data_IF_254658087681
#
_entry.id   IF_254658087681
#
_cell.length_a   1.000
_cell.length_b   1.000
_cell.length_c   1.000
_cell.angle_alpha   90.00
_cell.angle_beta   90.00
_cell.angle_gamma   90.00
#
_symmetry.space_group_name_H-M   'P 1'
#
loop_
_entity.id
_entity.type
_entity.pdbx_description
1 polymer ?
#
# COMPACT_ATOMS: atom_id res chain seq x y z
N UNK A 1 -6.70 10.00 -9.16
CA UNK A 1 -7.36 9.41 -10.30
C UNK A 1 -6.55 10.48 -11.23
N UNK A 2 -6.83 9.74 -12.75
CA UNK A 2 -6.59 10.48 -13.67
C UNK A 2 -7.38 10.17 -15.15
N UNK A 3 -8.25 11.10 -15.64
CA UNK A 3 -8.87 11.11 -17.29
C UNK A 3 -7.32 10.68 -18.20
N UNK A 4 -7.61 10.45 -19.47
CA UNK A 4 -6.42 9.92 -20.19
C UNK A 4 -7.16 10.60 -22.07
N UNK A 5 -6.36 11.38 -22.02
CA UNK A 5 -7.28 12.23 -23.61
C UNK A 5 -6.15 12.09 -24.23
N UNK A 6 -6.53 11.52 -25.95
CA UNK A 6 -5.89 11.74 -27.02
C UNK A 6 -4.97 12.79 -27.59
N UNK A 7 -3.91 12.29 -28.41
CA UNK A 7 -3.04 13.60 -28.76
C UNK A 7 -2.72 12.73 -30.10
N UNK A 8 -2.65 13.49 -31.01
CA UNK A 8 -2.43 13.09 -32.34
C UNK A 8 -0.82 12.82 -32.77
N UNK A 9 -0.65 11.86 -32.71
CA UNK A 9 1.03 11.72 -33.00
C UNK A 9 1.10 10.13 -33.69
N UNK A 10 1.53 10.01 -35.14
CA UNK A 10 1.52 8.99 -35.69
C UNK A 10 2.48 8.06 -35.63
N UNK A 11 3.07 7.77 -34.37
CA UNK A 11 3.96 6.48 -34.00
C UNK A 11 4.03 6.32 -32.20
N UNK A 12 3.68 7.38 -31.65
CA UNK A 12 3.47 7.26 -30.18
C UNK A 12 2.37 7.74 -29.81
N UNK A 13 1.80 7.40 -29.03
CA UNK A 13 0.09 7.49 -28.67
C UNK A 13 0.55 8.00 -27.02
N UNK A 14 0.42 9.23 -27.53
CA UNK A 14 1.09 10.38 -26.02
C UNK A 14 -0.60 10.69 -25.55
N UNK A 15 -0.74 10.37 -24.46
CA UNK A 15 -1.67 10.33 -23.62
C UNK A 15 -1.35 11.84 -22.62
N UNK A 16 -2.39 12.60 -22.65
CA UNK A 16 -2.44 13.70 -21.90
C UNK A 16 -3.24 13.39 -20.81
N UNK A 17 -2.39 13.63 -19.48
CA UNK A 17 -3.16 13.03 -17.85
C UNK A 17 -3.88 14.43 -17.23
N UNK A 18 -5.10 14.34 -17.50
CA UNK A 18 -5.77 15.27 -16.37
C UNK A 18 -6.17 14.74 -15.14
N UNK A 19 -5.90 15.75 -14.44
CA UNK A 19 -5.99 15.15 -12.87
C UNK A 19 -7.55 15.26 -12.27
N UNK A 20 -8.15 14.42 -11.56
CA UNK A 20 -9.26 15.08 -11.10
C UNK A 20 -9.84 15.00 -9.57
N UNK A 21 -10.28 16.45 -9.23
CA UNK A 21 -9.65 16.36 -7.58
C UNK A 21 -10.74 15.45 -6.85
N UNK A 22 -10.38 15.12 -5.56
CA UNK A 22 -10.79 14.16 -4.77
C UNK A 22 -11.38 15.38 -3.72
N UNK A 23 -12.82 14.61 -3.06
CA UNK A 23 -13.16 15.20 -1.90
C UNK A 23 -12.54 15.57 -0.57
N UNK A 24 -13.21 15.88 0.41
CA UNK A 24 -12.75 16.25 1.36
C UNK A 24 -12.40 14.80 2.35
N UNK A 25 -13.84 14.06 1.97
CA UNK A 25 -13.88 12.43 2.99
C UNK A 25 -12.62 11.59 1.51
N UNK A 26 -12.18 11.81 0.64
CA UNK A 26 -10.96 11.08 0.17
C UNK A 26 -11.76 10.24 -0.60
N UNK A 27 -13.21 10.69 -1.18
CA UNK A 27 -13.42 10.24 -2.57
C UNK A 27 -13.42 11.21 -3.70
N UNK A 28 -13.85 10.59 -4.56
CA UNK A 28 -13.67 11.45 -6.19
C UNK A 28 -14.71 12.52 -6.08
N UNK A 29 -14.42 13.78 -6.65
CA UNK A 29 -15.35 14.41 -6.57
C UNK A 29 -16.38 14.76 -8.04
N UNK A 30 -17.15 13.55 -7.62
CA UNK A 30 -17.46 13.52 -9.17
C UNK A 30 -18.25 14.71 -10.04
N UNK A 31 -18.46 15.94 -9.52
CA UNK A 31 -19.05 17.12 -9.96
C UNK A 31 -17.45 17.66 -11.12
N UNK A 32 -16.05 17.72 -10.81
CA UNK A 32 -14.74 17.77 -11.09
C UNK A 32 -15.19 16.92 -12.10
N UNK A 33 -14.78 15.46 -12.02
CA UNK A 33 -14.86 14.41 -12.71
C UNK A 33 -15.78 14.25 -13.77
N UNK A 34 -16.37 14.50 -13.72
CA UNK A 34 -17.85 15.12 -14.84
C UNK A 34 -18.23 16.38 -16.08
N UNK A 35 -17.31 17.23 -15.24
CA UNK A 35 -16.60 18.76 -15.77
C UNK A 35 -15.56 17.77 -16.48
N UNK A 36 -14.58 17.71 -16.54
CA UNK A 36 -13.37 17.33 -17.00
C UNK A 36 -13.79 15.78 -18.30
N UNK A 37 -14.55 14.92 -17.81
CA UNK A 37 -15.06 14.50 -19.17
C UNK A 37 -15.58 14.81 -20.28
N UNK A 38 -16.58 15.96 -19.58
CA UNK A 38 -17.36 16.39 -21.09
C UNK A 38 -16.24 17.48 -21.50
N UNK A 39 -15.31 17.89 -20.74
CA UNK A 39 -14.26 19.08 -21.06
C UNK A 39 -13.54 18.70 -22.63
N UNK A 40 -12.73 16.97 -22.35
CA UNK A 40 -12.07 16.45 -22.97
C UNK A 40 -13.45 15.21 -23.83
N UNK A 41 -14.39 15.66 -24.39
CA UNK A 41 -15.16 14.39 -24.47
C UNK A 41 -14.72 13.95 -25.71
N UNK A 42 -14.68 14.74 -26.46
CA UNK A 42 -14.05 14.32 -28.16
C UNK A 42 -12.62 13.80 -28.28
N UNK A 43 -11.84 13.98 -27.08
CA UNK A 43 -10.67 12.90 -26.81
C UNK A 43 -10.33 12.25 -26.00
N UNK A 44 -11.69 11.73 -24.77
CA UNK A 44 -11.07 11.07 -24.07
C UNK A 44 -10.95 9.50 -24.56
N UNK A 45 -9.91 9.10 -23.96
CA UNK A 45 -9.21 7.70 -24.34
C UNK A 45 -10.17 6.79 -23.08
N UNK A 46 -10.21 7.68 -22.10
CA UNK A 46 -10.63 6.45 -20.56
C UNK A 46 -10.51 6.99 -19.57
N UNK A 47 -10.41 6.53 -18.72
CA UNK A 47 -9.90 6.80 -16.78
C UNK A 47 -9.08 5.67 -16.26
N UNK A 48 -8.43 5.89 -14.93
CA UNK A 48 -7.63 4.80 -14.58
C UNK A 48 -8.24 5.14 -12.57
N UNK A 49 -8.67 4.38 -11.90
CA UNK A 49 -9.31 4.38 -10.70
C UNK A 49 -8.74 3.40 -10.12
N UNK A 50 -8.51 3.39 -8.74
CA UNK A 50 -8.32 2.36 -7.80
C UNK A 50 -9.76 1.90 -7.17
N UNK A 51 -9.94 0.57 -6.77
CA UNK A 51 -11.42 0.23 -6.09
C UNK A 51 -11.10 -1.53 -5.55
N UNK A 52 -10.71 -0.93 -4.27
CA UNK A 52 -11.13 0.32 -3.18
C UNK A 52 -10.36 0.72 -3.27
N UNK A 53 -11.00 2.49 -2.63
CA UNK A 53 -9.32 3.49 -3.30
C UNK A 53 -8.48 3.30 -2.36
N UNK A 54 -7.62 3.90 -2.98
CA UNK A 54 -5.80 4.28 -2.02
C UNK A 54 -6.25 4.84 -0.56
N UNK A 55 -7.45 5.25 -0.49
CA UNK A 55 -7.73 5.83 0.74
C UNK A 55 -8.30 4.75 2.02
N UNK A 56 -8.47 3.57 1.36
CA UNK A 56 -9.13 2.72 2.36
C UNK A 56 -10.57 3.00 2.52
N UNK A 57 -11.44 3.12 1.56
CA UNK A 57 -12.90 3.12 1.56
C UNK A 57 -13.25 2.42 0.16
N UNK A 58 -14.75 2.06 0.25
CA UNK A 58 -15.33 1.67 -0.77
C UNK A 58 -16.13 3.05 -1.05
N UNK A 59 -16.08 3.56 -2.73
CA UNK A 59 -16.49 4.64 -3.19
C UNK A 59 -17.84 4.02 -4.06
N UNK A 60 -18.86 4.85 -3.01
CA UNK A 60 -20.51 4.52 -3.81
C UNK A 60 -21.08 5.21 -5.29
N UNK A 61 -20.22 5.87 -5.64
CA UNK A 61 -20.19 6.23 -6.71
C UNK A 61 -19.24 6.13 -7.72
N UNK A 62 -18.89 4.61 -7.77
CA UNK A 62 -18.13 4.11 -8.56
C UNK A 62 -18.30 3.36 -9.76
N UNK A 63 -19.83 3.17 -9.34
CA UNK A 63 -20.87 2.82 -10.93
C UNK A 63 -21.15 4.49 -11.88
N UNK A 64 -21.85 5.77 -11.20
CA UNK A 64 -21.70 6.72 -11.85
C UNK A 64 -20.44 7.60 -12.42
N UNK A 65 -18.85 7.16 -11.89
CA UNK A 65 -17.92 7.61 -12.33
C UNK A 65 -17.63 6.50 -14.06
N UNK A 66 -18.13 5.40 -13.78
CA UNK A 66 -17.93 4.34 -15.09
C UNK A 66 -18.73 4.78 -16.02
N UNK A 67 -19.60 5.13 -15.74
CA UNK A 67 -21.14 5.62 -16.30
C UNK A 67 -20.60 6.65 -17.09
N UNK A 68 -20.03 7.45 -16.20
CA UNK A 68 -19.69 8.87 -17.06
C UNK A 68 -18.66 9.02 -18.13
N UNK A 69 -17.75 7.79 -18.29
CA UNK A 69 -16.93 7.70 -18.89
C UNK A 69 -17.48 7.38 -20.24
N UNK A 70 -18.13 5.75 -19.89
CA UNK A 70 -19.21 5.79 -21.23
C UNK A 70 -19.90 6.44 -21.79
N UNK A 71 -20.25 7.11 -21.37
CA UNK A 71 -21.45 8.34 -22.06
C UNK A 71 -20.39 9.14 -23.23
N UNK A 72 -19.30 9.20 -22.75
CA UNK A 72 -18.23 9.96 -23.49
C UNK A 72 -17.78 8.96 -24.96
N UNK A 73 -17.76 7.77 -24.47
CA UNK A 73 -16.69 6.59 -25.23
C UNK A 73 -15.58 5.98 -25.03
N UNK A 74 -15.13 6.61 -23.48
CA UNK A 74 -13.84 6.24 -23.18
C UNK A 74 -14.08 4.56 -22.59
N UNK A 75 -12.94 4.41 -21.74
CA UNK A 75 -12.91 3.14 -21.27
C UNK A 75 -11.96 3.03 -19.85
N UNK A 76 -13.03 1.85 -18.75
CA UNK A 76 -12.34 2.38 -17.76
C UNK A 76 -11.64 1.38 -17.12
N UNK A 77 -10.25 2.04 -16.88
CA UNK A 77 -9.37 1.34 -16.50
C UNK A 77 -9.61 1.16 -14.79
N UNK A 78 -9.85 -0.59 -13.80
CA UNK A 78 -9.79 -0.56 -12.56
C UNK A 78 -8.84 -1.00 -11.84
N UNK A 79 -7.52 -0.30 -11.65
CA UNK A 79 -6.69 -0.78 -10.39
C UNK A 79 -7.29 -1.64 -9.96
N UNK A 80 -7.02 -3.24 -9.96
CA UNK A 80 -7.49 -4.15 -9.15
C UNK A 80 -6.15 -4.72 -8.55
N UNK A 81 -5.29 -4.00 -8.51
CA UNK A 81 -3.67 -4.85 -7.97
C UNK A 81 -4.13 -5.94 -6.86
N UNK A 82 -4.76 -4.66 -5.64
CA UNK A 82 -5.21 -5.60 -4.40
C UNK A 82 -6.48 -6.13 -4.27
N UNK A 83 -7.03 -6.94 -4.62
CA UNK A 83 -8.58 -8.19 -4.37
C UNK A 83 -8.64 -8.25 -2.80
N UNK A 84 -7.82 -7.83 -1.89
CA UNK A 84 -8.35 -8.50 -0.65
C UNK A 84 -10.07 -7.98 0.05
N UNK A 85 -10.22 -6.84 -0.56
CA UNK A 85 -11.70 -6.20 -0.31
C UNK A 85 -12.87 -6.99 -1.53
N UNK A 86 -12.26 -7.54 -2.53
CA UNK A 86 -13.65 -7.62 -3.57
C UNK A 86 -13.37 -9.37 -3.70
N UNK A 87 -12.29 -9.90 -3.63
CA UNK A 87 -12.50 -11.37 -4.06
C UNK A 87 -14.01 -11.76 -3.71
N UNK A 88 -15.07 -12.27 -4.50
CA UNK A 88 -16.18 -13.28 -3.73
C UNK A 88 -17.16 -12.26 -3.38
N UNK A 89 -16.78 -11.12 -3.41
CA UNK A 89 -18.16 -9.95 -3.03
C UNK A 89 -18.67 -9.00 -4.06
N UNK A 90 -17.33 -8.51 -4.25
CA UNK A 90 -17.52 -7.93 -6.16
C UNK A 90 -16.54 -7.87 -6.84
N UNK A 91 -16.85 -7.54 -8.59
CA UNK A 91 -15.97 -8.13 -9.46
C UNK A 91 -15.42 -6.26 -10.15
N UNK A 92 -14.35 -6.20 -10.57
CA UNK A 92 -14.21 -5.17 -11.56
C UNK A 92 -15.56 -4.92 -12.57
N UNK A 93 -15.29 -5.70 -13.56
CA UNK A 93 -16.37 -5.69 -14.46
C UNK A 93 -17.92 -5.59 -14.19
N UNK A 94 -18.25 -5.94 -13.10
CA UNK A 94 -19.55 -5.43 -12.48
C UNK A 94 -19.48 -3.91 -12.05
N UNK A 95 -18.11 -3.89 -11.91
CA UNK A 95 -18.32 -2.11 -11.26
C UNK A 95 -18.32 -1.12 -12.44
N UNK A 96 -18.44 -1.79 -13.48
CA UNK A 96 -18.08 -1.02 -14.85
C UNK A 96 -16.67 -0.74 -15.77
N UNK A 97 -16.06 -1.41 -14.88
CA UNK A 97 -14.52 -2.06 -15.18
C UNK A 97 -14.39 -2.51 -16.83
N UNK A 98 -13.59 -1.74 -17.25
CA UNK A 98 -13.20 -2.46 -19.10
C UNK A 98 -12.07 -3.23 -19.33
N UNK A 99 -10.98 -2.77 -18.14
CA UNK A 99 -9.75 -3.63 -17.91
C UNK A 99 -9.66 -3.55 -16.37
N UNK A 100 -8.98 -4.57 -15.78
CA UNK A 100 -8.34 -4.58 -14.27
C UNK A 100 -7.50 -5.51 -14.63
N UNK A 101 -6.29 -5.12 -13.70
CA UNK A 101 -5.19 -5.60 -13.77
C UNK A 101 -5.06 -6.65 -11.94
N UNK A 102 -4.43 -7.57 -11.81
CA UNK A 102 -4.32 -7.74 -10.06
C UNK A 102 -2.88 -8.42 -10.14
N UNK A 103 -2.18 -8.30 -8.95
CA UNK A 103 -0.98 -8.63 -8.39
C UNK A 103 -0.91 -9.71 -7.44
N UNK A 104 -0.81 -10.97 -8.20
CA UNK A 104 -0.77 -12.43 -7.47
C UNK A 104 -0.07 -12.49 -6.07
N UNK A 105 1.15 -11.21 -5.83
CA UNK A 105 2.07 -10.72 -4.77
C UNK A 105 1.41 -10.69 -3.97
N UNK A 106 0.36 -10.04 -4.21
CA UNK A 106 -0.95 -9.53 -2.81
C UNK A 106 -2.07 -10.65 -2.23
N UNK A 107 -2.61 -10.89 -3.60
CA UNK A 107 -4.20 -11.74 -2.92
C UNK A 107 -4.05 -13.22 -3.24
N UNK A 108 -3.15 -13.34 -3.93
CA UNK A 108 -3.08 -14.74 -4.23
C UNK A 108 -1.82 -15.74 -4.37
N UNK A 109 -0.95 -15.16 -2.97
CA UNK A 109 0.26 -16.01 -2.16
C UNK A 109 1.32 -16.58 -2.87
N UNK A 110 1.93 -15.49 -4.24
CA UNK A 110 3.12 -15.78 -5.05
C UNK A 110 3.73 -15.05 -4.09
N UNK A 111 5.46 -15.02 -3.90
CA UNK A 111 6.48 -14.17 -3.12
C UNK A 111 6.73 -13.20 -4.09
N UNK A 112 7.21 -12.28 -3.86
CA UNK A 112 7.67 -10.54 -4.39
C UNK A 112 8.65 -10.31 -4.06
N UNK A 113 9.19 -11.13 -3.13
CA UNK A 113 10.86 -11.34 -2.52
C UNK A 113 12.00 -9.74 -2.75
N UNK A 114 10.92 -8.77 -2.28
CA UNK A 114 12.13 -7.38 -2.61
C UNK A 114 12.39 -6.90 -4.35
N UNK A 115 10.92 -7.38 -5.20
CA UNK A 115 10.89 -7.15 -6.13
C UNK A 115 11.49 -7.97 -7.06
N UNK A 116 10.84 -9.18 -6.78
CA UNK A 116 11.51 -10.43 -7.23
C UNK A 116 9.95 -10.93 -8.72
N UNK A 117 10.43 -12.11 -9.13
CA UNK A 117 8.88 -11.97 -10.24
C UNK A 117 8.18 -11.80 -9.77
N UNK A 118 7.34 -10.95 -10.54
CA UNK A 118 6.18 -10.38 -10.72
C UNK A 118 5.41 -10.83 -11.73
N UNK A 119 3.67 -10.89 -10.92
CA UNK A 119 2.79 -11.55 -11.99
C UNK A 119 1.69 -10.98 -11.90
N UNK A 120 1.02 -9.96 -13.04
CA UNK A 120 -0.26 -9.35 -12.95
C UNK A 120 -1.31 -9.76 -13.98
N UNK A 121 -1.76 -10.54 -14.01
CA UNK A 121 -3.25 -10.92 -14.96
C UNK A 121 -3.69 -9.84 -15.24
N UNK A 122 -4.38 -9.87 -16.23
CA UNK A 122 -4.78 -8.70 -17.17
C UNK A 122 -6.72 -9.34 -17.57
N UNK A 123 -7.02 -9.25 -17.03
CA UNK A 123 -9.12 -9.21 -17.43
C UNK A 123 -9.09 -7.86 -18.26
N UNK A 124 -10.16 -8.34 -19.76
CA UNK A 124 -10.63 -6.97 -20.13
C UNK A 124 -12.02 -7.61 -20.98
N UNK A 125 -12.77 -6.98 -20.60
CA UNK A 125 -14.17 -6.80 -21.40
C UNK A 125 -14.07 -7.55 -23.28
N UNK A 126 -15.22 -8.09 -23.60
CA UNK A 126 -15.24 -8.69 -25.04
C UNK A 126 -14.65 -8.15 -25.51
N UNK A 127 -14.85 -6.58 -25.84
CA UNK A 127 -14.77 -5.83 -26.77
C UNK A 127 -13.65 -5.26 -27.02
N UNK A 128 -12.66 -5.27 -25.70
CA UNK A 128 -11.17 -5.46 -26.16
C UNK A 128 -10.56 -6.62 -26.25
N UNK A 129 -10.99 -7.76 -26.30
CA UNK A 129 -10.12 -8.63 -26.77
C UNK A 129 -9.15 -8.75 -28.31
N UNK A 130 -9.87 -8.21 -29.68
CA UNK A 130 -8.84 -8.03 -30.47
C UNK A 130 -7.92 -6.89 -30.21
N UNK A 131 -8.17 -6.36 -29.53
CA UNK A 131 -7.26 -5.37 -28.70
C UNK A 131 -5.41 -5.93 -27.70
N UNK A 132 -5.69 -7.00 -27.19
CA UNK A 132 -5.16 -7.43 -26.66
C UNK A 132 -3.56 -7.84 -27.45
N UNK A 133 -2.50 -7.51 -26.47
CA UNK A 133 -1.32 -7.79 -27.25
C UNK A 133 -0.79 -8.77 -27.31
N UNK A 134 -0.42 -9.55 -28.54
CA UNK A 134 0.40 -10.62 -29.19
C UNK A 134 1.02 -11.25 -28.78
N UNK A 135 1.26 -12.69 -28.99
CA UNK A 135 2.42 -13.38 -28.65
C UNK A 135 3.72 -13.19 -29.68
N UNK A 136 5.29 -13.43 -28.92
CA UNK A 136 6.58 -13.41 -30.15
C UNK A 136 6.32 -13.85 -30.66
N UNK A 137 5.88 -15.31 -30.80
CA UNK A 137 6.08 -16.39 -31.66
C UNK A 137 4.57 -16.74 -32.58
N UNK A 138 4.12 -15.78 -32.08
CA UNK A 138 2.00 -15.87 -32.40
C UNK A 138 1.76 -14.91 -33.63
N UNK A 139 0.68 -15.18 -33.90
CA UNK A 139 -0.08 -14.24 -35.11
C UNK A 139 -1.24 -13.41 -34.58
N UNK A 140 -1.03 -12.24 -34.81
CA UNK A 140 -2.22 -10.86 -34.08
C UNK A 140 -2.13 -9.66 -34.54
N UNK A 141 -3.26 -9.30 -34.90
CA UNK A 141 -3.27 -7.71 -35.23
C UNK A 141 -2.39 -6.38 -34.11
N UNK A 142 -1.88 -7.17 -32.70
CA UNK A 142 -1.56 -6.23 -31.87
C UNK A 142 0.09 -6.90 -31.79
N UNK A 143 0.68 -6.32 -32.17
CA UNK A 143 2.29 -6.81 -31.85
C UNK A 143 2.54 -6.89 -30.36
N UNK A 144 3.63 -7.93 -29.48
CA UNK A 144 3.92 -8.03 -28.51
C UNK A 144 4.61 -7.11 -27.92
N UNK A 145 4.11 -7.02 -26.37
CA UNK A 145 4.88 -5.83 -25.56
C UNK A 145 5.54 -6.14 -24.77
N UNK A 146 5.81 -7.40 -24.36
CA UNK A 146 6.92 -8.32 -24.11
C UNK A 146 7.73 -9.30 -24.47
N UNK A 147 9.10 -10.08 -24.24
CA UNK A 147 9.40 -11.28 -24.97
C UNK A 147 8.81 -12.16 -23.63
N UNK A 148 8.66 -11.56 -22.54
CA UNK A 148 8.16 -12.45 -21.66
C UNK A 148 6.46 -12.37 -21.37
N UNK A 149 5.44 -12.90 -22.54
CA UNK A 149 3.79 -12.29 -22.33
C UNK A 149 3.42 -12.89 -21.15
N UNK A 150 3.84 -14.07 -20.64
CA UNK A 150 3.11 -14.28 -19.62
C UNK A 150 3.62 -14.02 -18.59
N UNK A 151 4.64 -13.57 -18.09
CA UNK A 151 5.79 -12.82 -16.87
C UNK A 151 6.60 -13.83 -16.58
N UNK A 152 6.29 -14.20 -15.36
CA UNK A 152 7.20 -15.70 -14.37
C UNK A 152 6.03 -16.63 -14.68
N UNK A 153 5.81 -17.69 -15.20
CA UNK A 153 4.53 -18.60 -15.40
C UNK A 153 4.97 -19.71 -14.26
N UNK A 154 5.92 -19.87 -13.92
CA UNK A 154 6.34 -20.99 -12.76
C UNK A 154 6.29 -20.33 -11.35
N UNK A 155 5.25 -19.53 -11.49
CA UNK A 155 4.74 -19.40 -10.17
C UNK A 155 3.12 -19.16 -10.14
N UNK A 156 2.94 -19.29 -11.12
CA UNK A 156 1.34 -19.16 -11.26
C UNK A 156 0.93 -20.89 -10.53
N UNK A 157 1.13 -22.38 -10.12
CA UNK A 157 0.98 -22.76 -9.47
C UNK A 157 1.11 -22.85 -8.26
N UNK A 158 1.45 -21.73 -7.30
CA UNK A 158 1.00 -21.33 -6.32
C UNK A 158 0.31 -21.01 -6.10
N UNK A 159 -0.26 -19.69 -6.87
CA UNK A 159 -1.84 -19.36 -6.82
C UNK A 159 -3.21 -20.11 -6.94
N UNK A 160 -2.33 -20.89 -8.37
CA UNK A 160 -3.80 -22.41 -8.47
C UNK A 160 -3.87 -23.31 -7.10
N UNK A 161 -2.66 -23.83 -6.52
CA UNK A 161 -2.62 -24.37 -5.66
C UNK A 161 -3.44 -23.61 -4.37
N UNK A 162 -2.82 -22.17 -4.20
CA UNK A 162 -3.94 -22.02 -2.92
C UNK A 162 -5.52 -21.32 -3.23
N UNK A 163 -6.03 -21.06 -4.41
CA UNK A 163 -7.25 -21.66 -4.95
C UNK A 163 -8.02 -22.43 -4.80
N UNK A 164 -7.16 -23.91 -4.90
CA UNK A 164 -7.89 -24.85 -4.58
C UNK A 164 -7.51 -25.48 -3.48
N UNK A 165 -6.58 -24.93 -2.82
CA UNK A 165 -7.11 -25.26 -1.30
C UNK A 165 -8.27 -24.51 -0.43
N UNK A 166 -8.60 -22.71 -0.87
CA UNK A 166 -9.28 -22.10 -0.45
C UNK A 166 -10.77 -22.29 -0.67
N UNK A 167 -10.73 -22.94 -1.97
CA UNK A 167 -12.28 -22.40 -2.84
C UNK A 167 -12.98 -21.34 -2.96
N UNK A 168 -13.97 -21.59 -3.37
CA UNK A 168 -14.63 -20.25 -3.68
C UNK A 168 -15.27 -19.49 -1.89
N UNK A 169 -15.41 -20.54 -0.65
CA UNK A 169 -16.09 -20.13 0.16
C UNK A 169 -14.86 -19.48 0.40
N UNK A 170 -13.53 -20.36 1.24
CA UNK A 170 -12.29 -19.91 1.59
C UNK A 170 -12.32 -18.54 1.20
N UNK A 171 -12.21 -18.52 -0.30
CA UNK A 171 -11.66 -16.79 -0.84
C UNK A 171 -12.68 -15.74 -0.36
N UNK A 172 -13.86 -16.07 -0.44
CA UNK A 172 -14.55 -15.01 -0.15
C UNK A 172 -14.73 -15.12 1.73
N UNK A 173 -14.11 -16.02 2.82
CA UNK A 173 -14.02 -15.49 4.03
C UNK A 173 -12.74 -14.97 4.38
N UNK A 174 -11.88 -14.97 3.23
CA UNK A 174 -10.31 -14.50 3.43
C UNK A 174 -10.88 -12.65 3.29
N UNK A 175 -11.47 -12.65 2.30
CA UNK A 175 -11.82 -11.39 1.93
C UNK A 175 -12.71 -10.56 2.88
N UNK A 176 -13.65 -11.19 3.52
CA UNK A 176 -14.32 -10.65 4.59
C UNK A 176 -13.86 -10.32 6.03
N UNK A 177 -12.73 -11.68 6.19
CA UNK A 177 -11.65 -11.44 7.46
C UNK A 177 -10.73 -10.27 7.41
N UNK A 178 -10.47 -9.98 6.65
CA UNK A 178 -9.45 -8.88 5.50
C UNK A 178 -10.04 -7.02 5.93
N UNK A 179 -11.47 -7.83 5.49
CA UNK A 179 -12.09 -5.93 5.76
C UNK A 179 -12.66 -5.83 7.20
N UNK A 180 -12.89 -7.19 8.23
CA UNK A 180 -12.83 -7.07 9.60
C UNK A 180 -11.92 -6.87 10.05
N UNK A 181 -10.88 -7.70 10.02
CA UNK A 181 -9.15 -7.16 10.74
C UNK A 181 -9.16 -5.50 10.70
N UNK A 182 -9.58 -4.58 9.39
CA UNK A 182 -8.83 -3.82 9.54
C UNK A 182 -9.96 -2.61 10.10
N UNK A 183 -10.91 -3.01 10.02
CA UNK A 183 -12.06 -1.70 10.87
C UNK A 183 -11.84 -2.45 12.97
N UNK A 184 -11.54 -3.91 12.97
CA UNK A 184 -11.10 -4.02 14.15
C UNK A 184 -9.82 -2.74 14.55
N UNK A 185 -9.09 -3.20 14.20
CA UNK A 185 -7.65 -1.72 14.34
C UNK A 185 -8.35 -0.67 14.48
N UNK A 186 -8.97 -0.33 13.54
CA UNK A 186 -9.39 1.14 13.70
C UNK A 186 -10.44 1.58 14.53
N UNK A 187 -11.07 0.51 14.91
CA UNK A 187 -12.20 0.63 16.26
C UNK A 187 -11.20 0.90 17.48
N UNK A 188 -10.42 0.01 17.39
CA UNK A 188 -9.27 -0.14 18.74
C UNK A 188 -8.39 0.95 18.69
N UNK A 189 -8.32 1.11 17.85
CA UNK A 189 -7.35 2.58 17.94
C UNK A 189 -8.04 4.22 18.03
N UNK A 190 -9.46 3.99 18.15
CA UNK A 190 -10.57 4.95 18.11
C UNK A 190 -9.71 5.87 19.08
N UNK A 191 -10.18 7.31 19.50
CA UNK A 191 -9.85 8.02 20.55
C UNK A 191 -8.28 7.96 20.60
N UNK A 192 -7.36 7.15 20.42
CA UNK A 192 -5.99 7.66 19.71
C UNK A 192 -5.10 8.02 19.25
N UNK A 193 -5.46 7.53 17.83
CA UNK A 193 -5.77 7.65 16.66
C UNK A 193 -6.52 7.79 15.64
N UNK A 194 -6.51 9.03 14.81
CA UNK A 194 -8.02 9.42 13.82
C UNK A 194 -7.57 8.70 12.74
N UNK A 195 -8.64 7.95 12.34
CA UNK A 195 -8.53 7.17 11.13
C UNK A 195 -8.83 8.59 9.85
N UNK A 196 -8.58 8.87 9.11
CA UNK A 196 -8.66 9.68 8.18
C UNK A 196 -9.51 9.55 7.07
N UNK A 197 -9.82 8.68 6.61
CA UNK A 197 -10.95 8.17 5.60
C UNK A 197 -11.24 7.18 5.84
N UNK A 198 -12.59 7.27 6.03
CA UNK A 198 -13.83 6.77 5.98
C UNK A 198 -15.26 6.84 5.75
N UNK A 199 -15.82 5.96 5.05
CA UNK A 199 -17.15 5.58 4.18
C UNK A 199 -18.13 6.16 4.63
N UNK A 200 -19.33 6.61 4.09
CA UNK A 200 -19.89 7.01 5.20
C UNK A 200 -21.07 6.29 6.55
N UNK A 201 -20.54 5.18 6.72
CA UNK A 201 -21.11 4.27 7.33
C UNK A 201 -19.86 4.11 8.44
N UNK A 202 -19.19 5.04 8.81
CA UNK A 202 -17.93 5.20 9.26
C UNK A 202 -16.62 4.23 9.47
N UNK A 203 -17.14 3.32 8.28
CA UNK A 203 -16.15 2.06 8.48
C UNK A 203 -15.14 2.10 7.20
N UNK A 204 -13.98 1.49 7.57
CA UNK A 204 -12.82 1.63 6.07
C UNK A 204 -13.36 0.03 5.33
N UNK A 205 -12.48 -0.02 4.30
CA UNK A 205 -12.54 -1.28 3.50
C UNK A 205 -11.43 -2.38 4.23
N UNK A 206 -10.54 -2.49 3.24
CA UNK A 206 -9.07 -3.67 4.13
C UNK A 206 -8.01 -3.08 4.81
N UNK A 207 -7.89 -1.58 4.63
CA UNK A 207 -6.71 -0.79 4.92
C UNK A 207 -7.49 0.69 6.03
N UNK A 208 -6.97 1.13 6.54
CA UNK A 208 -7.20 2.09 6.96
C UNK A 208 -5.91 3.17 7.45
N UNK A 209 -5.86 4.47 7.25
CA UNK A 209 -4.94 5.65 7.64
C UNK A 209 -5.36 6.12 8.28
N UNK A 210 -4.09 6.16 9.27
CA UNK A 210 -3.80 7.05 10.38
C UNK A 210 -3.41 7.87 10.37
N UNK A 211 -4.29 8.93 10.81
CA UNK A 211 -3.34 10.43 10.74
C UNK A 211 -2.23 10.57 12.04
N UNK A 212 -1.22 11.00 11.92
CA UNK A 212 -0.40 10.91 12.87
C UNK A 212 0.39 12.34 12.84
N UNK A 213 0.06 13.04 12.30
CA UNK A 213 0.68 14.32 11.59
C UNK A 213 0.21 15.13 13.07
N UNK A 214 -0.81 15.16 13.71
CA UNK A 214 -0.66 16.09 14.80
C UNK A 214 0.36 16.31 16.06
N UNK A 215 1.04 14.96 15.85
CA UNK A 215 2.08 14.58 17.23
C UNK A 215 3.00 15.47 16.14
N UNK A 216 3.66 15.65 15.45
CA UNK A 216 4.62 16.29 14.59
C UNK A 216 4.76 17.74 15.23
N UNK A 217 3.65 18.52 15.32
CA UNK A 217 3.23 20.08 16.09
C UNK A 217 2.90 19.81 17.52
N UNK A 218 2.56 18.81 18.20
CA UNK A 218 2.02 19.00 19.86
C UNK A 218 3.53 18.26 20.61
N UNK A 219 4.16 17.36 19.85
CA UNK A 219 5.33 16.51 20.52
C UNK A 219 6.58 16.37 20.06
N UNK A 220 6.86 17.15 18.75
CA UNK A 220 7.94 16.89 17.57
C UNK A 220 7.85 15.22 17.24
N UNK A 221 6.81 14.20 17.44
CA UNK A 221 7.03 12.80 16.83
C UNK A 221 6.36 12.70 15.21
N UNK A 222 7.51 12.37 14.31
CA UNK A 222 7.27 12.36 13.43
C UNK A 222 7.10 10.67 13.35
N UNK A 223 6.05 10.64 11.51
CA UNK A 223 5.85 9.07 11.31
C UNK A 223 6.74 7.95 11.30
N UNK A 224 8.41 8.83 10.66
CA UNK A 224 9.16 7.80 10.98
C UNK A 224 9.71 7.00 12.10
N UNK A 225 9.76 8.38 13.17
CA UNK A 225 9.66 8.00 14.51
C UNK A 225 8.78 6.70 15.36
N UNK A 226 7.40 6.67 15.13
CA UNK A 226 6.40 6.00 15.32
C UNK A 226 6.97 4.59 14.36
N UNK A 227 7.04 4.79 13.10
CA UNK A 227 7.22 3.38 12.33
C UNK A 227 8.57 2.63 13.15
N UNK A 228 10.20 3.55 13.21
CA UNK A 228 11.23 2.95 14.04
C UNK A 228 10.91 2.30 15.54
N UNK A 229 9.54 3.08 16.34
CA UNK A 229 9.51 2.52 17.60
C UNK A 229 9.11 1.04 17.41
N UNK A 230 7.51 0.73 15.86
CA UNK A 230 6.90 -0.34 15.91
C UNK A 230 8.33 -1.52 15.84
N UNK A 231 9.20 -1.48 15.26
CA UNK A 231 10.11 -2.23 15.11
C UNK A 231 10.69 -2.61 16.26
N UNK A 232 10.95 -2.00 17.53
CA UNK A 232 11.08 -2.13 18.67
C UNK A 232 10.06 -3.14 19.58
N UNK A 233 8.56 -3.62 19.19
CA UNK A 233 7.61 -4.28 19.09
C UNK A 233 7.96 -5.36 18.28
N UNK A 234 8.88 -5.52 17.11
CA UNK A 234 9.15 -6.55 16.35
C UNK A 234 7.80 -6.51 15.66
N UNK A 235 7.47 -5.33 14.72
CA UNK A 235 6.59 -5.36 13.80
C UNK A 235 7.14 -4.21 12.75
N UNK A 236 7.43 -5.19 11.40
CA UNK A 236 7.46 -4.39 10.31
C UNK A 236 6.58 -3.19 10.34
N UNK A 237 6.61 -2.05 10.30
CA UNK A 237 6.19 -0.66 10.29
C UNK A 237 5.21 -0.79 9.37
N UNK A 238 3.86 -0.35 9.09
CA UNK A 238 2.90 -0.02 8.05
C UNK A 238 3.31 0.76 7.12
N UNK A 239 3.33 1.07 6.22
CA UNK A 239 3.62 2.13 4.47
C UNK A 239 3.28 3.61 5.32
N UNK A 240 4.39 3.65 5.20
CA UNK A 240 4.67 5.36 5.31
C UNK A 240 4.33 6.90 4.69
N UNK A 241 3.45 7.59 4.83
CA UNK A 241 3.56 8.70 3.53
C UNK A 241 2.48 8.29 2.52
N UNK A 242 1.57 7.53 2.60
CA UNK A 242 0.64 6.96 1.42
C UNK A 242 -0.08 6.78 2.44
N UNK A 243 -1.86 6.94 1.21
CA UNK A 243 -1.90 7.94 0.06
C UNK A 243 -1.11 9.52 0.64
N UNK A 244 -1.22 9.95 1.77
CA UNK A 244 -1.11 11.54 2.27
C UNK A 244 0.06 11.08 3.25
N UNK A 245 0.91 12.22 2.83
CA UNK A 245 2.22 12.48 3.49
C UNK A 245 2.05 12.83 5.27
N UNK A 246 2.90 11.72 6.38
CA UNK A 246 2.73 12.07 7.47
C UNK A 246 1.21 11.44 7.96
N UNK A 247 1.00 9.86 7.20
CA UNK A 247 0.06 8.98 7.88
C UNK A 247 1.26 7.61 7.80
N UNK A 248 -0.01 6.51 8.33
CA UNK A 248 0.33 5.22 8.37
C UNK A 248 -1.21 4.39 7.66
N UNK A 249 -0.75 3.68 6.53
CA UNK A 249 -1.37 2.88 6.06
C UNK A 249 -1.13 1.34 6.95
N UNK A 250 -2.26 1.33 7.52
CA UNK A 250 -2.61 -0.47 7.93
C UNK A 250 -3.03 -1.52 7.38
N UNK A 251 -2.70 -2.30 6.81
CA UNK A 251 -3.39 -3.68 5.87
C UNK A 251 -3.07 -4.39 6.90
N UNK A 252 -3.54 -4.85 7.89
CA UNK A 252 -3.81 -6.47 8.63
C UNK A 252 -3.74 -7.71 7.87
N UNK A 253 -4.80 -7.40 6.58
CA UNK A 253 -4.71 -8.47 5.89
C UNK A 253 -5.71 -9.98 6.52
N UNK A 254 -6.01 -10.67 6.10
CA UNK A 254 -7.02 -12.14 6.35
C UNK A 254 -5.84 -12.82 7.73
N UNK A 255 -4.58 -13.13 6.54
CA UNK A 255 -3.54 -13.69 7.43
C UNK A 255 -3.00 -13.34 9.30
N UNK A 256 -3.45 -12.48 9.88
CA UNK A 256 -3.37 -12.20 10.87
C UNK A 256 -3.97 -12.36 11.83
N UNK A 257 -3.69 -13.23 12.77
CA UNK A 257 -4.12 -13.58 14.08
C UNK A 257 -5.23 -12.53 14.61
N UNK A 258 -5.99 -12.76 15.62
CA UNK A 258 -6.50 -12.09 16.68
C UNK A 258 -5.58 -11.50 17.98
N UNK A 259 -4.69 -12.28 17.92
CA UNK A 259 -4.26 -11.89 19.03
C UNK A 259 -2.63 -10.70 18.42
N UNK A 260 -2.31 -11.01 17.36
CA UNK A 260 -1.54 -10.49 17.19
C UNK A 260 -1.67 -8.93 16.17
N UNK A 261 -3.53 -8.79 15.79
CA UNK A 261 -4.00 -7.30 15.92
C UNK A 261 -3.98 -6.92 17.07
N UNK A 262 -4.33 -7.68 18.32
CA UNK A 262 -3.80 -7.03 19.57
C UNK A 262 -3.04 -6.46 20.25
N UNK A 263 -1.89 -7.16 19.31
CA UNK A 263 -0.70 -6.60 19.97
C UNK A 263 -0.04 -5.62 19.82
N UNK A 264 -0.13 -5.55 18.09
CA UNK A 264 0.01 -4.39 17.23
C UNK A 264 -1.08 -3.07 17.83
N UNK A 265 -2.51 -3.68 18.02
CA UNK A 265 -3.06 -1.72 18.50
C UNK A 265 -2.56 -1.65 20.37
N UNK A 266 -2.03 -2.85 20.96
CA UNK A 266 -1.22 -2.50 22.12
C UNK A 266 -0.07 -1.69 22.10
N UNK A 267 0.76 -2.24 21.13
CA UNK A 267 1.83 -1.48 20.71
C UNK A 267 1.86 0.24 20.33
N UNK A 268 0.63 0.16 19.35
CA UNK A 268 0.75 1.61 19.19
C UNK A 268 0.00 2.63 20.20
N UNK A 269 -0.83 1.91 21.23
CA UNK A 269 -1.40 2.34 22.69
C UNK A 269 -0.38 3.05 23.28
N UNK A 270 0.38 1.93 23.46
CA UNK A 270 1.64 2.42 24.17
C UNK A 270 2.69 3.73 23.81
N UNK A 271 2.61 3.58 22.45
CA UNK A 271 3.22 4.68 21.86
C UNK A 271 2.85 5.91 22.01
N UNK A 272 1.17 5.47 21.51
CA UNK A 272 0.50 7.29 21.69
C UNK A 272 0.76 7.94 23.73
N UNK A 273 0.86 6.85 24.51
CA UNK A 273 1.21 6.92 25.91
C UNK A 273 2.52 7.66 26.17
N UNK A 274 3.64 7.05 25.12
CA UNK A 274 4.58 7.61 25.55
C UNK A 274 4.87 9.03 24.46
N UNK A 275 3.81 9.59 23.76
CA UNK A 275 4.00 11.04 22.86
C UNK A 275 3.21 11.77 23.87
N UNK A 276 2.26 11.24 24.82
CA UNK A 276 1.44 11.79 25.60
C UNK A 276 2.36 12.58 27.26
N UNK A 277 3.24 11.54 27.14
CA UNK A 277 4.20 11.73 28.28
C UNK A 277 5.32 12.70 27.74
N UNK A 278 5.47 13.02 26.49
CA UNK A 278 6.13 14.08 25.66
C UNK A 278 5.39 15.88 25.77
N UNK A 279 4.24 15.41 25.52
CA UNK A 279 2.86 16.90 25.12
C UNK A 279 2.65 17.01 27.02
N UNK A 280 3.03 16.61 27.51
CA UNK A 280 3.06 16.84 29.41
C UNK A 280 4.16 17.54 29.46
N UNK A 281 5.20 17.19 29.43
CA UNK A 281 6.76 17.94 29.48
C UNK A 281 7.20 16.67 30.14
N UNK A 282 6.62 15.22 31.02
CA UNK A 282 7.34 14.60 31.64
C UNK A 282 8.52 13.74 30.70
N UNK A 283 8.36 13.59 29.39
CA UNK A 283 9.33 13.39 28.56
C UNK A 283 10.65 14.21 27.95
N UNK A 284 12.08 13.75 27.77
CA UNK A 284 12.81 14.97 26.99
C UNK A 284 11.93 14.99 25.61
N UNK A 285 11.54 15.68 24.69
CA UNK A 285 11.17 15.60 23.55
C UNK A 285 12.49 15.20 22.01
N UNK A 286 13.81 15.31 22.31
CA UNK A 286 14.87 15.26 21.32
C UNK A 286 15.14 13.84 22.45
N UNK A 287 15.18 13.25 23.23
CA UNK A 287 15.83 11.78 24.03
C UNK A 287 14.84 11.44 24.56
N UNK A 288 14.37 10.55 23.97
CA UNK A 288 13.06 10.01 24.57
C UNK A 288 13.16 8.40 23.39
N UNK A 289 12.47 7.45 24.20
CA UNK A 289 12.46 5.69 23.16
C UNK A 289 11.59 6.00 21.99
N UNK A 290 11.31 6.81 21.56
CA UNK A 290 10.64 6.99 20.02
C UNK A 290 11.88 7.92 19.46
N UNK A 291 12.89 8.82 19.11
CA UNK A 291 13.49 9.79 19.15
C UNK A 291 14.80 8.40 18.92
N UNK A 292 14.91 7.85 19.35
CA UNK A 292 16.24 6.79 19.65
C UNK A 292 15.87 5.77 19.15
N UNK A 293 14.56 5.08 18.91
CA UNK A 293 14.02 3.37 18.09
C UNK A 293 14.61 3.83 16.63
N UNK A 294 15.39 2.46 16.40
CA UNK A 294 14.75 0.80 17.68
C UNK A 294 16.29 0.76 17.92
N UNK A 295 15.97 0.08 19.19
CA UNK A 295 17.05 -0.56 19.82
C UNK A 295 17.45 -2.03 19.56
N UNK A 296 18.70 -1.68 19.53
CA UNK A 296 19.45 -3.29 19.42
C UNK A 296 19.76 -3.86 21.03
N UNK A 297 20.09 -5.42 20.43
CA UNK A 297 20.76 -6.25 21.59
C UNK A 297 21.99 -5.45 22.27
N UNK A 298 22.85 -4.54 21.62
CA UNK A 298 24.05 -3.74 21.78
C UNK A 298 23.22 -2.90 23.09
N UNK A 299 22.39 -2.05 22.89
CA UNK A 299 21.91 -1.01 23.94
C UNK A 299 21.71 -1.44 25.15
N UNK A 300 21.24 -3.19 25.11
CA UNK A 300 20.58 -3.58 26.32
C UNK A 300 21.67 -4.25 27.03
N UNK A 301 22.83 -4.50 26.14
CA UNK A 301 23.87 -4.98 27.25
C UNK A 301 25.04 -4.17 27.59
N UNK A 302 25.23 -2.77 26.94
CA UNK A 302 26.34 -1.63 26.92
C UNK A 302 26.05 -0.75 27.60
N UNK A 303 26.56 0.36 27.85
CA UNK A 303 26.11 1.23 28.68
C UNK A 303 24.87 2.28 28.13
N UNK A 304 24.30 2.45 29.71
CA UNK A 304 23.05 3.42 29.05
C UNK A 304 22.74 4.87 29.56
N UNK A 305 23.48 5.44 28.97
CA UNK A 305 23.19 6.96 29.41
C UNK A 305 22.03 7.78 28.67
N UNK A 306 20.71 6.97 28.77
CA UNK A 306 19.51 7.99 28.28
C UNK A 306 18.72 8.42 29.65
N UNK A 307 17.70 8.72 29.35
CA UNK A 307 17.11 9.41 30.12
C UNK A 307 15.61 8.72 30.80
N UNK A 308 15.53 7.40 30.32
CA UNK A 308 14.69 6.25 30.17
C UNK A 308 14.99 4.90 30.18
N UNK A 309 14.28 3.73 31.03
CA UNK A 309 14.84 2.86 31.91
C UNK A 309 15.37 1.94 30.11
N UNK A 310 16.39 0.61 30.35
CA UNK A 310 16.33 -0.34 29.52
C UNK A 310 15.55 -1.04 29.32
N UNK A 311 14.49 -1.10 29.97
CA UNK A 311 13.30 -2.24 29.80
C UNK A 311 12.30 -1.34 29.21
N UNK A 312 12.25 0.15 29.32
CA UNK A 312 11.30 1.01 28.65
C UNK A 312 12.00 0.72 26.76
N UNK A 313 13.04 1.01 26.68
CA UNK A 313 13.51 1.33 25.27
C UNK A 313 13.43 0.09 24.41
N UNK A 314 13.91 -0.92 25.17
CA UNK A 314 14.09 -2.79 24.60
C UNK A 314 13.01 -3.38 24.95
N UNK A 315 11.90 -3.02 25.37
CA UNK A 315 10.79 -3.91 25.65
C UNK A 315 9.57 -3.02 25.92
N UNK A 316 9.18 -2.52 24.98
CA UNK A 316 7.84 -1.90 25.52
C UNK A 316 7.17 -2.74 25.26
N UNK A 317 5.44 -2.31 25.76
CA UNK A 317 4.39 -3.04 25.89
C UNK A 317 4.02 -3.62 24.09
N UNK A 318 3.43 -4.65 23.86
CA UNK A 318 3.45 -5.15 22.75
C UNK A 318 4.69 -6.53 22.14
N UNK A 319 5.79 -5.86 22.68
CA UNK A 319 6.95 -6.54 22.50
C UNK A 319 7.24 -7.82 23.31
N UNK A 320 7.40 -8.80 22.38
CA UNK A 320 7.81 -9.98 22.86
C UNK A 320 9.27 -10.48 23.83
N UNK A 321 9.07 -10.70 25.17
CA UNK A 321 10.26 -10.96 25.75
C UNK A 321 11.29 -12.48 25.41
N UNK A 322 10.75 -12.93 25.23
CA UNK A 322 11.26 -14.41 25.25
C UNK A 322 11.92 -14.57 23.81
N UNK A 323 11.31 -14.50 22.71
CA UNK A 323 11.27 -14.49 20.95
C UNK A 323 11.34 -13.25 20.38
N UNK A 324 11.75 -12.13 21.39
CA UNK A 324 11.96 -10.46 20.58
C UNK A 324 12.78 -10.87 19.57
N UNK A 325 12.36 -9.98 18.52
CA UNK A 325 12.98 -9.80 17.17
C UNK A 325 14.14 -8.39 17.59
N UNK A 326 15.26 -8.49 17.65
CA UNK A 326 16.16 -7.61 17.92
C UNK A 326 16.52 -7.17 16.23
N UNK A 327 16.56 -5.46 16.17
CA UNK A 327 17.02 -4.82 14.69
C UNK A 327 18.46 -5.29 14.88
N UNK A 328 18.73 -4.95 13.60
CA UNK A 328 20.62 -5.15 13.62
C UNK A 328 21.33 -3.94 13.56
N UNK A 329 20.67 -2.98 13.92
CA UNK A 329 20.94 -1.12 13.68
C UNK A 329 19.89 -0.48 14.45
N UNK A 330 20.69 0.45 14.87
CA UNK A 330 20.21 1.79 15.54
C UNK A 330 19.39 2.43 14.51
N UNK A 331 19.04 3.44 14.20
CA UNK A 331 18.00 4.34 13.74
C UNK A 331 19.30 5.05 12.97
N UNK A 332 19.11 5.05 11.37
CA UNK A 332 19.06 4.81 10.33
C UNK A 332 19.11 6.36 9.35
N UNK A 333 19.76 7.23 8.94
CA UNK A 333 19.04 8.06 8.07
C UNK A 333 18.78 7.80 6.73
N UNK A 334 17.66 7.23 6.69
CA UNK A 334 17.18 6.38 5.51
C UNK A 334 17.34 7.71 3.79
N UNK A 335 16.71 9.17 4.52
CA UNK A 335 16.83 10.08 3.89
C UNK A 335 18.51 10.05 2.76
N UNK A 336 19.34 10.64 3.61
CA UNK A 336 20.52 10.44 3.68
C UNK A 336 21.31 9.53 2.78
N UNK A 337 20.76 8.37 3.51
CA UNK A 337 21.03 6.88 2.76
C UNK A 337 20.68 7.18 0.94
N UNK A 338 19.21 7.14 0.98
CA UNK A 338 18.89 7.36 -0.62
C UNK A 338 19.66 8.64 -1.38
N UNK A 339 19.60 9.00 -0.71
CA UNK A 339 20.43 11.01 -1.89
C UNK A 339 21.93 10.34 -1.93
N UNK A 340 22.79 9.21 -1.38
CA UNK A 340 24.39 9.46 -1.01
C UNK A 340 24.61 7.82 -1.25
N UNK A 341 24.13 7.19 -2.46
CA UNK A 341 24.49 5.81 -2.74
C UNK A 341 26.19 5.38 -2.62
N UNK A 342 26.57 4.33 -2.02
CA UNK A 342 27.78 3.84 -1.92
C UNK A 342 27.74 3.04 -2.74
N UNK A 343 28.53 2.86 -4.03
CA UNK A 343 28.40 1.57 -5.06
C UNK A 343 30.07 1.05 -4.30
N UNK A 344 30.03 -0.38 -4.01
CA UNK A 344 30.95 -0.73 -3.71
C UNK A 344 31.63 -1.55 -4.53
N UNK A 345 30.88 -1.62 -5.96
CA UNK A 345 31.49 -2.80 -7.48
C UNK A 345 32.86 -2.12 -7.52
N UNK A 346 33.45 -2.99 -7.79
CA UNK A 346 34.63 -2.20 -8.47
C UNK A 346 34.39 -2.12 -10.06
N UNK A 347 35.15 -0.83 -10.86
CA UNK A 347 34.93 -0.69 -11.57
C UNK A 347 35.04 -1.10 -13.27
N UNK A 348 34.26 -1.58 -14.28
CA UNK A 348 34.67 -2.10 -14.95
C UNK A 348 35.70 -2.54 -15.51
N UNK A 349 36.93 -1.41 -15.47
CA UNK A 349 38.40 -1.59 -15.67
C UNK A 349 39.00 -2.74 -14.95
N UNK A 350 38.68 -2.95 -13.63
CA UNK A 350 39.29 -3.44 -12.83
C UNK A 350 38.81 -4.96 -13.23
N UNK A 351 38.09 -5.40 -14.04
CA UNK A 351 37.60 -6.94 -14.69
C UNK A 351 38.67 -6.94 -15.77
N UNK A 352 38.65 -5.73 -16.88
CA UNK A 352 39.30 -6.00 -18.22
C UNK A 352 40.55 -6.41 -17.49
N UNK A 353 41.24 -5.73 -16.63
CA UNK A 353 42.54 -6.00 -16.08
C UNK A 353 42.85 -7.59 -16.07
N UNK A 354 42.09 -8.15 -15.57
CA UNK A 354 41.97 -9.36 -15.16
C UNK A 354 41.82 -10.80 -16.09
N UNK A 355 41.69 -9.71 -17.41
CA UNK A 355 41.28 -10.79 -18.52
C UNK A 355 42.68 -11.28 -19.64
N UNK A 356 43.47 -10.41 -18.94
CA UNK A 356 45.25 -10.53 -19.49
C UNK A 356 46.22 -11.74 -18.51
#
# INVERSE_FOLDING_TARGET
>A
MSLLARQDVRAILLLSIVPVASAENGDIDVADFRAQAKQYSQDLAGCMITYPSTHGVFEETVHEVCGIIHQHGGQVYIDGANMNAMVGLSRPGDLGGDVSHLNLHKTFCIPHGGGGPGMGPIGVKAHLTPHLPGHPEGEGEVGPVSAAPFGSPSLLPISWAYCLMMGGEGLTQATRVAILNANYIAKRLEGAFDVLYKGPTGRVAHECILDVRPFADSADVSVDDIAKRLIDCGFHAPTMSWPVSGTLMVEPTESETKAELDRFCDAMLAIRSEIAEIEAGRMDPTNNPLKNAPHTSNDLIGDWDRPYSREQGCFPPGAFRVDKYWPPVNRVDNVYGDRNLVCTCPPMSDYAQAAE
#
